data_IF_341422861264
#
_entry.id   IF_341422861264
#
_cell.length_a   1.000
_cell.length_b   1.000
_cell.length_c   1.000
_cell.angle_alpha   90.00
_cell.angle_beta   90.00
_cell.angle_gamma   90.00
#
_symmetry.space_group_name_H-M   'P 1'
#
loop_
_entity.id
_entity.type
_entity.pdbx_description
1 polymer ?
#
# COMPACT_ATOMS: atom_id res chain seq x y z
N UNK A 1 13.30 20.22 -16.73
CA UNK A 1 13.98 20.04 -17.98
C UNK A 1 13.72 18.61 -18.06
N UNK A 2 12.52 18.70 -18.68
CA UNK A 2 12.42 17.02 -19.32
C UNK A 2 12.79 16.24 -20.30
N UNK A 3 13.54 14.98 -20.19
CA UNK A 3 13.94 14.65 -20.75
C UNK A 3 13.77 14.31 -22.02
N UNK A 4 14.14 14.53 -23.36
CA UNK A 4 13.72 14.82 -24.76
C UNK A 4 13.73 13.48 -24.94
N UNK A 5 14.35 12.64 -24.38
CA UNK A 5 13.98 10.64 -25.14
C UNK A 5 12.79 10.37 -25.17
N UNK A 6 11.75 10.22 -24.48
CA UNK A 6 10.93 9.96 -24.98
C UNK A 6 9.56 10.96 -25.58
N UNK A 7 9.92 11.46 -26.11
CA UNK A 7 9.06 12.58 -27.04
C UNK A 7 9.43 11.94 -28.61
N UNK A 8 10.46 10.94 -28.91
CA UNK A 8 10.47 11.08 -30.05
C UNK A 8 9.70 9.07 -30.27
N UNK A 9 8.35 9.44 -30.27
CA UNK A 9 7.63 8.07 -31.05
C UNK A 9 8.29 6.69 -31.90
N UNK A 10 9.30 6.94 -32.42
CA UNK A 10 10.10 6.42 -33.24
C UNK A 10 10.73 5.61 -32.40
N UNK A 11 11.71 5.93 -31.71
CA UNK A 11 12.24 5.81 -30.35
C UNK A 11 11.32 4.35 -29.77
N UNK A 12 10.43 5.09 -29.21
CA UNK A 12 9.57 4.58 -28.62
C UNK A 12 8.44 3.11 -29.24
N UNK A 13 8.37 3.47 -29.90
CA UNK A 13 8.22 2.12 -30.99
C UNK A 13 9.26 1.01 -30.99
N UNK A 14 10.23 1.45 -31.08
CA UNK A 14 11.61 0.64 -31.02
C UNK A 14 11.56 -0.23 -30.08
N UNK A 15 12.07 0.58 -28.65
CA UNK A 15 12.06 -0.05 -27.48
C UNK A 15 10.96 -0.97 -27.11
N UNK A 16 9.47 -0.73 -27.67
CA UNK A 16 8.60 -1.35 -27.69
C UNK A 16 8.82 -2.86 -28.02
N UNK A 17 9.07 -2.51 -29.13
CA UNK A 17 9.47 -3.97 -29.99
C UNK A 17 10.50 -4.94 -29.93
N UNK A 18 11.57 -4.03 -29.16
CA UNK A 18 12.64 -4.41 -28.30
C UNK A 18 12.01 -5.65 -27.32
N UNK A 19 11.13 -4.63 -26.28
CA UNK A 19 10.83 -5.32 -24.77
C UNK A 19 9.67 -6.38 -25.29
N UNK A 20 8.90 -6.22 -26.52
CA UNK A 20 8.30 -7.79 -27.19
C UNK A 20 8.92 -8.90 -27.32
N UNK A 21 9.65 -8.16 -27.81
CA UNK A 21 10.75 -9.94 -28.79
C UNK A 21 11.42 -10.17 -27.72
N UNK A 22 11.91 -9.60 -26.28
CA UNK A 22 12.67 -10.03 -25.35
C UNK A 22 11.38 -11.25 -23.89
N UNK A 23 10.39 -10.41 -24.36
CA UNK A 23 8.91 -10.99 -23.41
C UNK A 23 9.04 -12.65 -24.08
N UNK A 24 9.34 -12.70 -25.67
CA UNK A 24 8.82 -14.22 -26.40
C UNK A 24 9.75 -14.97 -26.30
N UNK A 25 11.11 -14.29 -25.32
CA UNK A 25 12.38 -15.09 -25.17
C UNK A 25 12.19 -15.81 -23.87
N UNK A 26 11.29 -15.23 -23.17
CA UNK A 26 11.25 -16.02 -21.81
C UNK A 26 10.64 -17.47 -21.60
N UNK A 27 11.04 -18.55 -21.46
CA UNK A 27 10.62 -19.53 -21.53
C UNK A 27 9.27 -19.61 -20.71
N UNK A 28 7.84 -20.09 -20.60
CA UNK A 28 6.95 -19.86 -19.70
C UNK A 28 6.86 -20.75 -18.20
N UNK A 29 7.66 -21.93 -18.53
CA UNK A 29 8.52 -21.78 -17.04
C UNK A 29 9.09 -21.19 -16.31
N UNK A 30 9.62 -20.40 -16.88
CA UNK A 30 10.01 -19.02 -15.73
C UNK A 30 9.32 -17.88 -15.62
N UNK A 31 8.06 -17.62 -16.38
CA UNK A 31 6.89 -17.25 -16.04
C UNK A 31 5.78 -17.47 -14.65
N UNK A 32 5.90 -18.85 -15.13
CA UNK A 32 5.63 -19.39 -14.46
C UNK A 32 5.71 -19.68 -12.36
N UNK A 33 6.79 -20.14 -13.13
CA UNK A 33 7.55 -19.51 -11.52
C UNK A 33 8.30 -18.86 -11.07
N UNK A 34 8.14 -17.73 -11.83
CA UNK A 34 7.65 -15.87 -11.15
C UNK A 34 6.57 -15.79 -10.89
N UNK A 35 5.83 -16.14 -11.44
CA UNK A 35 4.03 -15.85 -10.64
C UNK A 35 4.13 -16.88 -9.37
N UNK A 36 4.37 -17.64 -9.53
CA UNK A 36 4.38 -18.93 -8.19
C UNK A 36 5.31 -18.45 -7.07
N UNK A 37 6.41 -17.71 -7.19
CA UNK A 37 7.11 -17.32 -6.04
C UNK A 37 6.95 -15.82 -5.95
N UNK A 38 6.00 -15.47 -6.61
CA UNK A 38 5.42 -13.82 -6.57
C UNK A 38 4.40 -14.51 -5.33
N UNK A 39 2.80 -15.03 -5.60
CA UNK A 39 2.27 -15.64 -4.98
C UNK A 39 2.49 -16.20 -3.58
N UNK A 40 3.87 -16.54 -3.62
CA UNK A 40 4.23 -17.17 -2.26
C UNK A 40 4.72 -15.98 -1.36
N UNK A 41 4.88 -14.59 -2.05
CA UNK A 41 5.50 -13.87 -0.78
C UNK A 41 4.92 -13.53 -0.31
N UNK A 42 3.34 -13.25 -0.30
CA UNK A 42 2.22 -13.07 1.14
C UNK A 42 1.42 -13.69 1.04
N UNK A 43 1.80 -14.73 1.12
CA UNK A 43 0.55 -16.08 1.28
C UNK A 43 0.26 -16.24 2.62
N UNK A 44 2.28 -16.18 4.08
CA UNK A 44 1.56 -16.60 5.08
C UNK A 44 1.25 -14.82 5.55
N UNK A 45 0.69 -13.80 5.02
CA UNK A 45 -0.12 -12.52 5.25
C UNK A 45 -1.20 -12.32 5.89
N UNK A 46 -1.88 -11.95 6.65
CA UNK A 46 -3.08 -11.85 7.17
C UNK A 46 -3.88 -10.48 6.43
N UNK A 47 -4.21 -11.55 6.05
CA UNK A 47 -4.86 -9.99 4.58
C UNK A 47 -6.28 -9.23 5.27
N UNK A 48 -6.06 -8.35 5.34
CA UNK A 48 -6.93 -7.56 6.39
C UNK A 48 -8.03 -6.13 5.27
N UNK A 49 -9.42 -6.65 5.11
CA UNK A 49 -10.19 -6.57 4.42
C UNK A 49 -10.74 -5.18 4.90
N UNK A 50 -10.74 -4.28 3.97
CA UNK A 50 -11.43 -2.96 4.49
C UNK A 50 -12.59 -3.21 4.78
N UNK A 51 -13.01 -2.89 6.07
CA UNK A 51 -14.42 -2.97 6.40
C UNK A 51 -15.31 -1.79 6.89
N UNK A 52 -14.66 -0.81 6.78
CA UNK A 52 -15.21 1.14 7.13
C UNK A 52 -14.18 1.77 6.31
N UNK A 53 -14.97 2.71 5.35
CA UNK A 53 -14.02 3.58 4.83
C UNK A 53 -15.53 4.77 5.29
N UNK A 54 -14.43 6.39 6.24
CA UNK A 54 -15.68 7.20 6.30
C UNK A 54 -16.05 7.99 4.90
N UNK A 55 -15.25 7.94 3.85
CA UNK A 55 -15.95 8.51 2.46
C UNK A 55 -17.21 7.71 1.75
N UNK A 56 -17.57 7.17 2.47
CA UNK A 56 -18.28 6.26 2.13
C UNK A 56 -19.44 6.12 2.78
N UNK A 57 -19.47 7.00 4.06
CA UNK A 57 -20.83 6.96 5.14
C UNK A 57 -21.20 8.90 4.79
N UNK A 58 -22.02 8.92 4.59
CA UNK A 58 -23.08 9.82 4.14
C UNK A 58 -23.41 10.67 5.80
N UNK A 59 -22.93 10.31 6.83
CA UNK A 59 -23.44 10.31 8.15
C UNK A 59 -21.86 11.58 8.45
N UNK A 60 -21.33 10.81 8.11
CA UNK A 60 -19.97 11.55 8.59
C UNK A 60 -19.36 13.24 7.82
N UNK A 61 -19.99 13.27 6.88
CA UNK A 61 -20.34 14.20 5.84
C UNK A 61 -20.72 15.44 6.79
N UNK A 62 -21.62 15.61 7.67
CA UNK A 62 -22.17 16.40 8.17
C UNK A 62 -21.59 16.74 9.84
N UNK A 63 -20.84 16.30 9.82
CA UNK A 63 -20.41 16.09 11.41
C UNK A 63 -18.28 16.82 11.85
N UNK A 64 -18.56 17.61 10.74
CA UNK A 64 -17.20 18.57 10.93
C UNK A 64 -17.30 19.73 9.96
N UNK A 65 -17.92 20.59 10.02
CA UNK A 65 -17.47 21.62 9.49
C UNK A 65 -17.24 22.74 10.34
N UNK A 66 -15.60 22.15 10.57
CA UNK A 66 -14.60 22.92 11.46
C UNK A 66 -13.11 22.62 10.00
N UNK A 67 -13.11 23.77 9.55
CA UNK A 67 -11.76 24.14 8.82
C UNK A 67 -11.59 22.78 7.75
N UNK A 68 -11.62 22.31 6.82
CA UNK A 68 -10.64 21.80 5.33
C UNK A 68 -9.46 20.87 5.77
N UNK A 69 -9.35 20.00 6.94
CA UNK A 69 -8.91 18.54 6.39
C UNK A 69 -9.87 17.48 6.44
N UNK A 70 -9.68 16.80 4.99
CA UNK A 70 -10.65 15.85 4.78
C UNK A 70 -9.40 14.88 5.66
N UNK A 71 -10.07 14.11 6.67
CA UNK A 71 -10.16 13.21 7.26
C UNK A 71 -10.34 12.07 7.02
N UNK A 72 -10.16 11.22 6.45
CA UNK A 72 -10.42 9.49 5.95
C UNK A 72 -10.15 9.12 6.92
N UNK A 73 -10.73 7.87 7.50
CA UNK A 73 -10.79 6.86 8.35
C UNK A 73 -10.89 5.53 7.73
N UNK A 74 -10.17 4.75 8.14
CA UNK A 74 -10.20 3.78 7.33
C UNK A 74 -10.00 2.69 8.21
N UNK A 75 -10.85 1.12 7.95
CA UNK A 75 -10.26 0.24 8.86
C UNK A 75 -10.62 -1.11 8.31
N UNK A 76 -9.32 -2.06 8.50
CA UNK A 76 -9.08 -3.06 7.71
C UNK A 76 -9.03 -4.19 8.80
N UNK A 77 -9.11 -5.36 8.65
CA UNK A 77 -9.72 -6.03 9.50
C UNK A 77 -9.40 -7.96 9.03
N UNK A 78 -8.39 -8.71 9.74
CA UNK A 78 -8.42 -10.23 9.31
C UNK A 78 -8.48 -11.46 10.78
N UNK A 79 -8.57 -12.16 10.27
CA UNK A 79 -8.75 -12.86 11.47
C UNK A 79 -7.65 -12.80 12.50
N UNK A 80 -8.37 -11.83 14.16
CA UNK A 80 -7.50 -11.29 15.30
C UNK A 80 -7.00 -10.35 15.04
N UNK A 81 -6.63 -9.56 13.43
CA UNK A 81 -6.38 -7.59 13.66
C UNK A 81 -7.14 -7.57 13.08
N UNK A 82 -7.04 -6.10 13.75
CA UNK A 82 -7.62 -4.52 12.97
C UNK A 82 -6.41 -3.46 12.72
N UNK A 83 -6.19 -2.94 11.51
CA UNK A 83 -5.70 -1.51 11.66
C UNK A 83 -6.88 -0.35 11.41
N UNK A 84 -6.44 0.29 11.92
CA UNK A 84 -7.11 1.79 11.88
C UNK A 84 -6.39 3.01 11.69
N UNK A 85 -6.78 3.35 10.30
CA UNK A 85 -6.22 4.45 10.20
C UNK A 85 -6.62 6.14 9.57
N UNK A 86 -6.21 7.12 9.96
CA UNK A 86 -6.79 8.12 9.97
C UNK A 86 -5.43 9.39 8.72
N UNK A 87 -6.42 9.14 7.86
CA UNK A 87 -5.33 10.08 6.74
C UNK A 87 -5.62 11.32 6.74
N UNK A 88 -4.56 11.70 7.04
CA UNK A 88 -4.10 13.26 7.36
C UNK A 88 -3.79 14.09 5.51
N UNK A 89 -3.66 14.80 5.42
CA UNK A 89 -2.61 15.79 4.36
C UNK A 89 -0.97 15.79 4.71
N UNK A 90 -0.50 15.77 5.81
CA UNK A 90 0.81 15.62 6.21
C UNK A 90 1.30 13.58 6.96
N UNK A 91 0.34 13.05 7.42
CA UNK A 91 0.53 11.85 7.73
C UNK A 91 -0.62 10.64 7.71
N UNK A 92 -0.47 9.59 7.93
CA UNK A 92 -1.01 8.90 7.95
C UNK A 92 -0.69 7.89 9.32
N UNK A 93 -1.96 8.62 10.41
CA UNK A 93 -1.86 8.02 11.84
C UNK A 93 -2.56 6.62 11.87
N UNK A 94 -2.10 5.59 12.46
CA UNK A 94 -2.69 4.36 12.49
C UNK A 94 -2.37 3.53 13.92
N UNK A 95 -3.49 2.70 14.09
CA UNK A 95 -3.34 1.59 15.13
C UNK A 95 -3.44 0.13 14.51
N UNK A 96 -2.89 -0.72 15.17
CA UNK A 96 -2.59 -2.23 15.35
C UNK A 96 -3.49 -2.58 16.45
N UNK A 97 -4.80 -3.24 16.22
CA UNK A 97 -5.02 -4.32 17.31
C UNK A 97 -5.23 -5.47 17.29
N UNK A 98 -4.98 -6.31 18.09
CA UNK A 98 -4.61 -5.67 19.18
C UNK A 98 -3.19 -5.14 19.37
N UNK A 99 -2.33 -4.51 20.12
CA UNK A 99 -1.62 -3.41 19.91
C UNK A 99 0.31 -4.66 19.92
N UNK A 100 0.73 -4.59 19.53
CA UNK A 100 2.33 -5.29 18.94
C UNK A 100 3.29 -4.14 18.54
N UNK A 101 4.25 -4.05 19.16
CA UNK A 101 5.26 -3.70 19.08
C UNK A 101 5.82 -4.08 17.21
N UNK A 102 6.47 -3.52 16.61
CA UNK A 102 6.57 -3.93 15.30
C UNK A 102 7.06 -2.61 14.01
N UNK A 103 6.91 -2.72 12.67
CA UNK A 103 7.07 -2.31 11.56
C UNK A 103 5.74 -2.05 10.62
N UNK A 104 5.81 -0.59 10.47
CA UNK A 104 4.74 -0.71 9.38
C UNK A 104 5.62 -0.03 8.17
N UNK A 105 5.52 -0.78 6.78
CA UNK A 105 5.49 -0.50 5.50
C UNK A 105 4.47 0.29 4.27
N UNK A 106 4.95 1.17 4.10
CA UNK A 106 3.81 1.38 2.93
C UNK A 106 4.20 0.89 1.97
N UNK A 107 3.72 -0.24 0.68
CA UNK A 107 4.11 -0.06 -0.67
C UNK A 107 3.22 -0.04 -1.54
N UNK A 108 4.04 0.57 -2.97
CA UNK A 108 3.09 1.00 -3.93
C UNK A 108 3.76 -0.51 -4.75
N UNK A 109 3.36 -0.70 -5.70
CA UNK A 109 3.48 -1.45 -7.04
C UNK A 109 5.64 -1.39 -7.34
N UNK A 110 6.14 0.17 -7.35
CA UNK A 110 7.60 0.08 -7.04
C UNK A 110 8.07 -0.30 -6.07
N UNK A 111 7.35 -0.63 -5.31
CA UNK A 111 8.52 -1.14 -3.92
C UNK A 111 7.60 -0.43 -2.71
N UNK A 112 9.19 -0.61 -1.79
CA UNK A 112 8.33 0.43 -0.57
C UNK A 112 8.69 1.92 -0.82
N UNK A 113 7.64 2.64 -0.21
CA UNK A 113 7.74 3.90 -0.26
C UNK A 113 7.42 4.83 1.06
N UNK A 114 7.59 4.14 2.05
CA UNK A 114 7.64 4.79 3.67
C UNK A 114 7.63 3.83 4.42
N UNK A 115 8.66 3.72 5.87
CA UNK A 115 8.60 3.29 6.87
C UNK A 115 8.24 4.05 8.48
N UNK A 116 7.70 3.06 9.69
CA UNK A 116 7.65 3.67 10.56
C UNK A 116 7.31 2.67 11.28
N UNK A 117 8.22 2.92 12.73
CA UNK A 117 8.15 2.13 13.52
C UNK A 117 6.24 2.00 14.30
N UNK A 118 6.23 1.03 15.04
CA UNK A 118 4.65 0.82 15.76
C UNK A 118 5.25 0.20 17.38
N UNK A 119 4.73 1.58 18.19
CA UNK A 119 5.07 1.57 19.48
C UNK A 119 4.02 0.28 20.44
N UNK A 120 4.67 0.40 21.52
CA UNK A 120 4.14 -0.67 22.28
C UNK A 120 2.74 -0.68 22.72
N UNK A 121 2.02 0.32 22.40
CA UNK A 121 0.17 0.40 21.91
C UNK A 121 -0.08 0.22 20.71
N UNK A 122 0.55 -0.09 19.96
CA UNK A 122 0.13 -0.31 18.59
C UNK A 122 0.24 0.89 17.72
N UNK A 123 0.23 2.04 18.11
CA UNK A 123 0.33 3.11 16.99
C UNK A 123 1.88 3.19 16.04
N UNK A 124 1.30 3.91 15.43
CA UNK A 124 2.47 4.51 14.44
C UNK A 124 2.23 5.58 13.89
N UNK A 125 2.77 6.72 13.47
CA UNK A 125 2.79 7.54 12.29
C UNK A 125 3.49 7.45 11.41
N UNK A 126 3.19 7.42 10.15
CA UNK A 126 3.98 7.31 8.59
C UNK A 126 3.80 8.59 7.66
N UNK A 127 4.63 9.30 7.61
CA UNK A 127 4.88 10.84 6.83
C UNK A 127 6.12 10.66 6.08
N UNK A 128 5.59 11.91 5.14
CA UNK A 128 4.56 12.09 4.52
C UNK A 128 3.89 11.24 3.68
N UNK A 129 2.30 11.04 3.46
CA UNK A 129 1.74 10.02 2.77
C UNK A 129 2.26 9.98 1.92
N UNK A 130 1.93 8.60 0.89
CA UNK A 130 2.44 8.42 -0.07
C UNK A 130 1.27 9.09 -1.20
N UNK A 131 1.58 9.96 -2.46
CA UNK A 131 0.43 10.68 -3.54
C UNK A 131 0.28 9.78 -4.43
N UNK A 132 0.23 8.03 -4.24
CA UNK A 132 -0.01 7.40 -5.25
C UNK A 132 -0.12 5.86 -4.67
N UNK A 133 -1.67 5.31 -5.34
CA UNK A 133 -2.02 4.19 -4.64
C UNK A 133 -0.81 2.83 -3.82
N UNK A 134 -1.31 2.99 -2.82
CA UNK A 134 -0.51 1.78 -1.71
C UNK A 134 -0.67 0.65 -1.29
N UNK A 135 -0.32 -0.03 0.05
CA UNK A 135 -0.87 -0.58 0.85
C UNK A 135 0.10 -0.65 2.08
N UNK A 136 -0.38 -0.80 3.29
CA UNK A 136 0.56 -1.08 4.52
C UNK A 136 0.62 -2.26 4.67
N UNK A 137 1.94 -2.80 5.51
CA UNK A 137 2.50 -3.53 5.78
C UNK A 137 3.19 -3.71 6.80
N UNK A 138 2.16 -4.16 7.70
CA UNK A 138 2.51 -4.62 9.38
C UNK A 138 3.16 -5.75 9.55
N UNK A 139 4.30 -5.77 10.12
CA UNK A 139 5.22 -6.73 10.69
C UNK A 139 5.31 -6.36 11.90
N UNK A 140 5.21 -7.49 13.16
CA UNK A 140 4.80 -7.61 14.48
C UNK A 140 6.20 -8.03 14.96
N UNK A 141 6.75 -8.09 15.80
CA UNK A 141 7.83 -8.64 16.27
C UNK A 141 7.92 -9.93 16.47
N UNK A 142 6.17 -10.39 16.96
CA UNK A 142 6.39 -11.95 16.86
C UNK A 142 6.25 -12.56 15.89
N UNK A 143 6.63 -11.55 14.62
CA UNK A 143 7.09 -12.10 13.47
C UNK A 143 5.90 -12.22 12.37
N UNK A 144 4.58 -12.07 12.79
CA UNK A 144 3.30 -11.56 12.21
C UNK A 144 3.28 -10.54 11.09
N UNK A 145 2.35 -10.80 9.95
CA UNK A 145 2.53 -9.96 9.00
C UNK A 145 1.13 -9.99 8.29
N UNK A 146 0.51 -8.47 8.84
CA UNK A 146 -0.46 -8.12 8.43
C UNK A 146 -0.67 -7.36 6.90
N UNK A 147 -1.27 -7.33 6.61
CA UNK A 147 -1.64 -6.71 4.95
C UNK A 147 -3.04 -5.89 4.77
N UNK A 148 -2.71 -5.16 4.39
CA UNK A 148 -4.32 -3.96 4.37
C UNK A 148 -4.62 -3.95 2.37
N UNK A 149 -5.69 -3.81 2.07
CA UNK A 149 -6.08 -3.67 1.20
C UNK A 149 -5.79 -2.28 0.06
N UNK A 150 -5.83 -2.09 -1.17
CA UNK A 150 -5.32 -0.82 -1.65
C UNK A 150 -5.82 0.30 -0.90
N UNK A 151 -4.79 1.84 -0.50
CA UNK A 151 -5.30 3.01 -0.22
C UNK A 151 -5.08 3.36 -1.33
N UNK A 152 -6.07 4.36 -1.71
CA UNK A 152 -6.05 5.59 -3.00
C UNK A 152 -5.75 6.74 -2.19
N UNK A 153 -5.23 7.96 -1.91
CA UNK A 153 -4.58 9.19 -1.50
C UNK A 153 -5.80 10.10 -2.38
#
# INVERSE_FOLDING_TARGET
MLDPEWHDDEKLIEALRDALASADDVPSAFVEAGKAAFAWRTIDAELAALTYDSAQDPLDTLAIRSESAILRSLTFASDGWTVELELTPNAVLGQLDPPEVGTVTARGDGGKLAEAEIDELGFFVLGPPPNIPYRLVCTTQSGTTILTGWITP
#
